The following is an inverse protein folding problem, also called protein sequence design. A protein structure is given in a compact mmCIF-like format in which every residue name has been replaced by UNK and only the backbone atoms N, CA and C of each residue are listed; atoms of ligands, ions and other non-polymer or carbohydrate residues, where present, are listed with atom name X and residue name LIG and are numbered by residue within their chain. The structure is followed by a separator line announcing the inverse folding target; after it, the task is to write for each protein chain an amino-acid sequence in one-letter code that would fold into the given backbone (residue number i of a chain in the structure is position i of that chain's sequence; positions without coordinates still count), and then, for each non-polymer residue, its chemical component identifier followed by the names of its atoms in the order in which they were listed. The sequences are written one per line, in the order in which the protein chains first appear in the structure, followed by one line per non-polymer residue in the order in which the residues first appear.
data_IF_144449568423
#
_entry.id   IF_144449568423
#
_cell.length_a   1.000
_cell.length_b   1.000
_cell.length_c   1.000
_cell.angle_alpha   90.00
_cell.angle_beta   90.00
_cell.angle_gamma   90.00
#
_symmetry.space_group_name_H-M   'P 1'
#
loop_
_entity.id
_entity.type
_entity.pdbx_description
1 polymer ?
#
# COMPACT_ATOMS: atom_id res chain seq x y z
N UNK A 1 -9.96 -4.24 0.42
CA UNK A 1 -9.09 -3.32 1.18
C UNK A 1 -9.95 -1.66 1.34
N UNK A 2 -10.62 -1.34 0.93
CA UNK A 2 -11.54 -0.25 1.35
C UNK A 2 -12.24 -0.21 2.92
N UNK A 3 -13.13 -1.53 3.06
CA UNK A 3 -13.51 -1.96 3.99
C UNK A 3 -12.41 -2.33 5.14
N UNK A 4 -11.17 -3.15 4.94
CA UNK A 4 -10.94 -3.71 5.78
C UNK A 4 -9.41 -2.20 5.94
N UNK A 5 -9.45 -1.61 5.61
CA UNK A 5 -8.60 -0.27 5.91
C UNK A 5 -9.52 1.04 6.72
N UNK A 6 -10.98 1.19 6.45
CA UNK A 6 -11.99 1.82 7.52
C UNK A 6 -12.16 1.37 8.63
N UNK A 7 -12.23 0.10 9.06
CA UNK A 7 -12.32 -1.02 9.91
C UNK A 7 -11.69 -0.57 10.65
N UNK A 8 -12.14 -0.39 11.82
CA UNK A 8 -11.07 -0.45 13.44
C UNK A 8 -10.89 -2.04 13.94
N UNK A 9 -11.76 -2.84 13.72
CA UNK A 9 -11.42 -4.19 14.31
C UNK A 9 -11.06 -5.54 13.48
N UNK A 10 -10.61 -4.92 12.26
CA UNK A 10 -9.56 -5.71 11.31
C UNK A 10 -8.06 -5.37 11.66
N UNK A 11 -7.15 -6.60 11.75
CA UNK A 11 -6.16 -6.85 11.99
C UNK A 11 -5.53 -7.24 10.70
N UNK A 12 -6.19 -8.27 9.75
CA UNK A 12 -5.94 -8.78 8.35
C UNK A 12 -6.88 -8.66 7.77
N UNK A 13 -6.56 -8.42 6.52
CA UNK A 13 -7.56 -8.40 4.86
C UNK A 13 -7.10 -9.33 4.45
N UNK A 14 -7.70 -10.45 3.59
CA UNK A 14 -7.28 -10.71 2.84
C UNK A 14 -7.62 -10.77 1.49
N UNK A 15 -6.57 -10.93 0.55
CA UNK A 15 -6.50 -10.73 -1.24
C UNK A 15 -6.67 -12.00 -1.74
N UNK A 16 -7.91 -12.55 -2.19
CA UNK A 16 -7.89 -13.90 -2.73
C UNK A 16 -7.93 -13.78 -4.58
N UNK A 17 -7.85 -12.72 -4.81
CA UNK A 17 -7.73 -12.22 -6.56
C UNK A 17 -7.41 -10.47 -5.99
N UNK A 18 -6.50 -10.64 -7.26
CA UNK A 18 -5.57 -9.56 -8.01
C UNK A 18 -6.75 -8.25 -7.45
N UNK A 19 -6.61 -7.15 -7.45
CA UNK A 19 -6.81 -5.74 -6.38
C UNK A 19 -6.32 -4.63 -7.37
N UNK A 20 -7.01 -3.98 -8.13
CA UNK A 20 -6.89 -2.60 -8.64
C UNK A 20 -7.61 -1.53 -8.12
N UNK A 21 -6.82 -0.45 -7.27
CA UNK A 21 -7.80 0.62 -6.66
C UNK A 21 -8.17 1.62 -7.45
N UNK A 22 -9.21 2.18 -6.97
CA UNK A 22 -9.40 3.31 -8.20
C UNK A 22 -9.56 4.57 -7.06
N UNK A 23 -10.17 5.44 -7.34
CA UNK A 23 -10.65 6.42 -6.93
C UNK A 23 -12.06 6.79 -6.44
N UNK A 24 -12.55 5.92 -7.46
CA UNK A 24 -14.31 5.87 -6.63
C UNK A 24 -14.27 4.72 -5.77
N UNK A 25 -13.52 4.06 -4.93
CA UNK A 25 -13.54 3.39 -3.96
C UNK A 25 -13.42 3.86 -2.69
N UNK A 26 -12.94 5.24 -2.66
CA UNK A 26 -13.03 6.23 -1.42
C UNK A 26 -14.05 6.79 -1.33
N UNK A 27 -14.99 6.75 -2.24
CA UNK A 27 -15.87 7.52 -2.11
C UNK A 27 -17.45 7.53 -0.90
N UNK A 28 -17.17 8.59 -0.21
CA UNK A 28 -17.92 8.36 0.72
C UNK A 28 -17.67 8.30 1.82
N UNK A 29 -16.01 8.30 2.18
CA UNK A 29 -14.95 8.03 3.22
C UNK A 29 -14.71 9.34 3.56
N UNK A 30 -14.39 9.62 4.86
CA UNK A 30 -13.60 10.85 5.16
C UNK A 30 -12.15 10.59 5.53
N UNK A 31 -11.37 11.55 3.92
CA UNK A 31 -9.79 11.17 3.85
C UNK A 31 -8.91 12.73 4.98
N UNK A 32 -8.03 11.84 4.74
CA UNK A 32 -7.10 10.52 4.81
C UNK A 32 -7.76 9.21 6.26
N UNK A 33 -7.71 8.51 5.81
CA UNK A 33 -8.19 7.52 6.56
C UNK A 33 -6.81 7.36 7.60
N UNK A 34 -6.96 7.13 8.67
CA UNK A 34 -6.48 6.85 10.20
C UNK A 34 -6.37 5.32 10.38
N UNK A 35 -5.25 4.86 9.76
CA UNK A 35 -5.16 3.82 10.27
C UNK A 35 -4.35 3.50 11.75
N UNK A 36 -5.54 3.39 12.42
CA UNK A 36 -5.10 3.21 14.25
C UNK A 36 -4.27 1.96 14.74
N UNK A 37 -4.04 0.97 13.98
CA UNK A 37 -3.40 -0.33 14.28
C UNK A 37 -2.66 -0.70 13.24
N UNK A 38 -2.27 -1.74 14.00
CA UNK A 38 -1.21 -2.72 13.41
C UNK A 38 -2.24 -3.79 11.66
N UNK A 39 -2.03 -3.72 10.62
CA UNK A 39 -2.79 -3.83 9.87
C UNK A 39 -2.06 -5.09 8.57
N UNK A 40 -2.56 -6.35 8.26
CA UNK A 40 -1.74 -7.09 7.32
C UNK A 40 -2.42 -7.06 6.16
N UNK A 41 -2.35 -6.78 5.00
CA UNK A 41 -2.97 -7.19 3.85
C UNK A 41 -2.58 -8.53 3.41
N UNK A 42 -3.18 -9.59 3.05
CA UNK A 42 -2.19 -11.00 2.88
C UNK A 42 -2.79 -11.07 1.50
N UNK A 43 -2.36 -11.77 0.31
CA UNK A 43 -2.55 -12.26 -0.51
C UNK A 43 -3.14 -13.81 0.06
N UNK A 44 -4.11 -14.63 -0.22
CA UNK A 44 -4.71 -15.91 -0.23
C UNK A 44 -4.40 -17.11 -1.13
N UNK A 45 -4.15 -16.50 -2.24
CA UNK A 45 -4.03 -17.50 -3.59
C UNK A 45 -2.56 -18.41 -3.61
N UNK A 46 -3.11 -19.78 -3.84
CA UNK A 46 -1.38 -20.10 -4.16
C UNK A 46 -0.17 -18.94 -5.07
N UNK A 47 -1.13 -18.61 -5.73
CA UNK A 47 -0.21 -17.77 -6.31
C UNK A 47 0.35 -16.50 -5.36
N UNK A 48 1.17 -15.19 -6.08
CA UNK A 48 1.28 -13.80 -5.73
C UNK A 48 0.22 -12.86 -6.05
N UNK A 49 -0.27 -12.49 -5.36
CA UNK A 49 -1.79 -11.28 -5.50
C UNK A 49 -1.40 -10.50 -6.21
N UNK A 50 -1.49 -9.72 -7.20
CA UNK A 50 -1.33 -8.16 -7.18
C UNK A 50 -2.26 -7.35 -6.48
N UNK A 51 -1.42 -6.44 -5.91
CA UNK A 51 -2.13 -5.10 -5.60
C UNK A 51 -1.87 -4.17 -6.52
N UNK A 52 -2.54 -3.01 -7.30
CA UNK A 52 -2.33 -1.87 -7.94
C UNK A 52 -2.81 -1.07 -6.57
N UNK A 53 -2.16 -0.27 -6.25
CA UNK A 53 -2.48 0.95 -6.14
C UNK A 53 -2.92 1.97 -6.93
N UNK A 54 -2.91 1.82 -7.97
CA UNK A 54 -3.20 2.74 -8.96
C UNK A 54 -2.29 4.39 -9.02
N UNK A 55 -1.38 4.11 -8.20
CA UNK A 55 -0.77 5.04 -7.94
C UNK A 55 -1.61 6.75 -7.02
N UNK A 56 -2.87 5.86 -6.35
CA UNK A 56 -3.66 6.75 -5.46
C UNK A 56 -2.72 7.65 -4.72
N UNK A 57 -3.01 9.10 -4.24
CA UNK A 57 -2.46 9.73 -3.28
C UNK A 57 -3.47 10.40 -2.01
N UNK A 58 -2.39 9.83 -0.91
CA UNK A 58 -3.34 10.48 0.63
C UNK A 58 -4.34 10.31 0.91
N UNK A 59 -4.57 9.13 0.56
CA UNK A 59 -6.00 8.49 0.69
C UNK A 59 -6.13 7.67 2.51
N UNK A 60 -4.54 7.26 3.13
CA UNK A 60 -4.93 6.98 4.04
C UNK A 60 -3.51 7.82 5.10
N UNK A 61 -3.66 7.27 6.36
CA UNK A 61 -2.38 7.76 7.30
C UNK A 61 -1.62 6.81 8.00
N UNK A 62 -0.91 6.28 8.28
CA UNK A 62 -0.35 5.56 9.09
C UNK A 62 -0.57 6.05 11.10
N UNK A 63 -1.00 5.35 12.00
CA UNK A 63 -0.70 6.28 13.05
C UNK A 63 0.29 6.17 14.17
N UNK A 64 0.96 6.34 15.04
CA UNK A 64 2.17 5.89 15.47
C UNK A 64 1.96 4.99 16.26
N UNK A 65 3.50 4.31 16.26
CA UNK A 65 3.90 2.91 16.34
C UNK A 65 3.11 1.87 15.77
N UNK A 66 2.28 1.94 14.76
CA UNK A 66 1.80 0.84 14.06
C UNK A 66 2.67 0.45 12.66
N UNK A 67 2.01 -0.62 12.34
CA UNK A 67 3.00 -0.97 11.33
C UNK A 67 1.77 -2.05 10.08
N UNK A 68 1.80 -1.45 8.98
CA UNK A 68 1.44 -2.00 7.91
C UNK A 68 2.44 -3.35 7.22
N UNK A 69 1.67 -3.75 7.31
CA UNK A 69 2.45 -5.56 6.71
C UNK A 69 1.73 -6.04 5.57
N UNK A 70 2.77 -6.11 4.11
CA UNK A 70 2.10 -6.31 2.77
C UNK A 70 2.61 -7.53 2.70
N UNK A 71 1.76 -9.01 2.60
CA UNK A 71 2.34 -10.40 2.96
C UNK A 71 1.76 -10.66 1.57
N UNK A 72 2.91 -11.83 0.79
CA UNK A 72 2.27 -12.75 -0.43
C UNK A 72 1.56 -12.11 -1.39
N UNK A 73 2.12 -10.68 -1.03
CA UNK A 73 1.31 -9.90 -2.57
C UNK A 73 2.80 -8.98 -3.56
N UNK A 74 2.26 -9.11 -4.82
CA UNK A 74 3.16 -7.99 -5.59
C UNK A 74 2.62 -6.72 -5.90
N UNK A 75 3.27 -5.78 -5.47
CA UNK A 75 2.64 -4.46 -5.24
C UNK A 75 3.30 -3.59 -6.51
N UNK A 76 1.80 -2.84 -7.42
CA UNK A 76 1.89 -2.54 -8.49
C UNK A 76 1.85 -0.85 -8.38
N UNK A 77 2.25 0.18 -8.97
CA UNK A 77 1.75 1.35 -9.00
C UNK A 77 1.88 1.89 -7.42
N UNK A 78 2.31 2.09 -7.02
CA UNK A 78 2.26 2.08 -5.51
C UNK A 78 2.91 3.27 -5.49
N UNK A 79 4.00 4.22 -6.53
CA UNK A 79 4.76 5.44 -6.08
C UNK A 79 4.71 5.85 -7.59
N UNK A 80 4.17 6.92 -7.86
CA UNK A 80 4.98 7.70 -9.30
C UNK A 80 5.94 8.56 -9.86
N UNK A 81 6.35 8.57 -8.22
CA UNK A 81 7.91 9.09 -8.29
C UNK A 81 8.77 8.24 -7.60
N UNK A 82 10.38 9.02 -7.43
CA UNK A 82 11.43 8.19 -7.03
C UNK A 82 11.53 7.05 -6.33
N UNK A 83 11.47 5.87 -6.60
CA UNK A 83 10.96 4.07 -5.40
C UNK A 83 11.87 4.96 -4.23
N UNK A 84 12.88 5.40 -3.89
CA UNK A 84 13.64 5.44 -3.08
C UNK A 84 13.11 6.87 -2.23
N UNK A 85 12.36 7.30 -2.05
CA UNK A 85 12.12 8.22 -1.03
C UNK A 85 11.01 7.75 -0.09
N UNK A 86 10.68 8.14 1.53
CA UNK A 86 9.92 7.91 2.17
C UNK A 86 8.58 8.89 1.76
N UNK A 87 7.61 8.35 2.26
CA UNK A 87 6.91 7.17 2.74
C UNK A 87 6.58 6.29 2.17
N UNK A 88 7.49 5.87 1.00
CA UNK A 88 7.18 4.82 -0.09
C UNK A 88 6.18 4.59 -0.46
N UNK A 89 5.17 5.04 -0.62
CA UNK A 89 3.64 4.68 -0.86
C UNK A 89 3.29 5.84 -1.39
N UNK A 90 2.62 6.38 -2.45
CA UNK A 90 1.97 7.54 -2.81
C UNK A 90 0.34 7.14 -2.15
N UNK A 91 -0.25 6.01 -1.56
CA UNK A 91 -1.29 6.19 -1.14
C UNK A 91 -1.37 6.44 0.68
N UNK A 92 0.02 6.76 0.91
CA UNK A 92 -0.05 7.29 2.49
C UNK A 92 0.50 8.46 2.55
N UNK A 93 -0.47 9.42 3.42
CA UNK A 93 -0.04 10.67 3.50
C UNK A 93 0.92 10.33 4.53
N UNK A 94 2.31 11.58 4.93
CA UNK A 94 3.28 12.29 5.79
C UNK A 94 2.83 11.82 7.41
N UNK A 95 2.93 11.12 8.07
CA UNK A 95 2.92 11.15 9.31
C UNK A 95 3.00 12.35 10.03
N UNK A 96 2.20 13.02 11.14
CA UNK A 96 2.49 13.66 11.82
C UNK A 96 4.17 14.19 12.67
N UNK A 97 4.80 15.07 12.79
CA UNK A 97 6.14 15.33 13.32
C UNK A 97 6.15 14.64 14.68
N UNK A 98 7.07 13.73 14.68
CA UNK A 98 7.65 13.20 16.06
C UNK A 98 7.38 11.25 15.51
N UNK A 99 6.25 11.18 14.89
CA UNK A 99 5.46 9.99 14.63
C UNK A 99 6.61 8.92 13.86
N UNK A 100 6.19 7.76 14.14
CA UNK A 100 7.14 6.87 13.30
C UNK A 100 6.13 5.17 13.15
N UNK A 101 6.11 5.18 11.87
CA UNK A 101 5.73 3.83 12.02
C UNK A 101 6.54 2.65 11.14
N UNK A 102 5.77 1.63 10.52
CA UNK A 102 6.30 0.66 9.34
C UNK A 102 5.52 0.40 8.23
N UNK A 103 5.94 0.27 6.96
CA UNK A 103 5.77 -0.13 6.18
C UNK A 103 6.62 -1.77 6.26
N UNK A 104 6.11 -3.16 5.82
CA UNK A 104 7.24 -4.19 5.81
C UNK A 104 6.59 -5.16 4.50
N UNK A 105 6.79 -5.13 3.80
CA UNK A 105 6.67 -6.45 2.98
C UNK A 105 7.51 -7.92 3.39
N UNK A 106 6.73 -8.66 3.17
CA UNK A 106 7.51 -10.15 3.38
C UNK A 106 6.24 -10.96 2.27
N UNK A 107 7.46 -11.86 1.71
CA UNK A 107 7.25 -13.16 0.84
C UNK A 107 6.66 -12.33 -0.54
N UNK A 108 6.90 -10.92 -1.06
CA UNK A 108 5.87 -10.72 -1.91
C UNK A 108 6.91 -10.11 -2.93
N UNK A 109 7.03 -9.21 -3.62
CA UNK A 109 7.18 -8.38 -4.72
C UNK A 109 6.69 -6.99 -4.48
N UNK A 110 7.50 -5.99 -5.20
CA UNK A 110 7.46 -4.27 -5.32
C UNK A 110 7.74 -4.75 -7.24
N UNK A 111 6.75 -3.89 -7.98
CA UNK A 111 6.93 -3.91 -9.47
C UNK A 111 7.48 -1.90 -9.77
N UNK A 112 8.75 -1.84 -9.57
CA UNK A 112 9.33 -0.77 -10.07
C UNK A 112 9.43 -0.61 -11.60
N UNK A 113 8.73 0.46 -12.12
CA UNK A 113 9.06 0.88 -13.41
C UNK A 113 10.50 1.91 -13.45
N UNK A 114 11.40 1.74 -14.37
CA UNK A 114 12.35 2.18 -14.43
C UNK A 114 13.03 2.46 -16.31
N UNK A 115 12.43 3.75 -16.67
CA UNK A 115 13.15 3.99 -17.87
C UNK A 115 14.67 3.92 -17.69
N UNK A 116 15.33 2.88 -18.18
CA UNK A 116 16.79 2.81 -18.76
C UNK A 116 17.05 3.56 -19.88
N UNK A 117 18.37 3.77 -20.27
CA UNK A 117 18.65 4.97 -21.70
C UNK A 117 18.73 3.10 -22.25
N UNK A 118 18.61 3.15 -23.40
CA UNK A 118 18.29 2.06 -24.59
C UNK A 118 19.63 1.13 -24.32
N UNK A 119 20.87 2.17 -24.47
CA UNK A 119 22.13 0.97 -24.33
C UNK A 119 22.31 0.26 -22.96
N UNK A 120 21.47 0.39 -22.02
CA UNK A 120 21.40 -0.48 -20.61
C UNK A 120 20.54 -1.49 -20.91
N UNK A 121 19.21 -0.88 -21.46
CA UNK A 121 17.80 -1.84 -22.22
C UNK A 121 18.26 -3.09 -22.56
N UNK A 122 19.31 -3.47 -23.64
CA UNK A 122 19.32 -4.38 -24.80
C UNK A 122 20.59 -5.29 -24.07
#
# INVERSE_FOLDING_TARGET
MRAAVADSDTDTALLPVDIVLRDEDWTGIALPVVIARSLTIRGAAERPVALDLGYLRGKARLANGTTLTLSGVVLANFRSGSAFQAPGLDILLPMLPGGAALVRGVGGAMVVEACFPLDVAM
#
